data_IF_305136022069
#
_entry.id   IF_305136022069
#
_cell.length_a   1.000
_cell.length_b   1.000
_cell.length_c   1.000
_cell.angle_alpha   90.00
_cell.angle_beta   90.00
_cell.angle_gamma   90.00
#
_symmetry.space_group_name_H-M   'P 1'
#
loop_
_entity.id
_entity.type
_entity.pdbx_description
1 polymer ?
#
# COMPACT_ATOMS: atom_id res chain seq x y z
N UNK A 1 -9.13 2.58 11.67
CA UNK A 1 -8.20 3.96 10.51
C UNK A 1 -9.25 5.03 11.02
N UNK A 2 -8.20 6.50 10.61
CA UNK A 2 -9.19 7.17 10.71
C UNK A 2 -8.40 7.82 9.55
N UNK A 3 -9.09 9.14 8.79
CA UNK A 3 -8.67 9.75 7.65
C UNK A 3 -9.34 11.51 7.86
N UNK A 4 -7.88 11.63 7.38
CA UNK A 4 -8.40 13.58 7.39
C UNK A 4 -7.79 13.73 6.02
N UNK A 5 -8.61 14.16 5.84
CA UNK A 5 -9.14 14.67 4.59
C UNK A 5 -8.31 15.82 4.07
N UNK A 6 -8.40 16.75 4.87
CA UNK A 6 -7.83 18.09 4.83
C UNK A 6 -6.19 18.17 4.55
N UNK A 7 -5.57 16.92 5.33
CA UNK A 7 -4.23 16.88 5.21
C UNK A 7 -3.98 15.61 4.14
N UNK A 8 -4.62 15.07 3.53
CA UNK A 8 -4.55 13.75 3.13
C UNK A 8 -3.67 12.77 3.76
N UNK A 9 -3.98 12.55 5.14
CA UNK A 9 -3.55 11.63 6.66
C UNK A 9 -4.48 10.41 6.58
N UNK A 10 -3.95 9.34 6.35
CA UNK A 10 -4.66 8.30 6.87
C UNK A 10 -3.34 7.40 7.79
N UNK A 11 -4.43 7.35 8.76
CA UNK A 11 -4.11 6.71 9.88
C UNK A 11 -4.42 5.39 10.03
N UNK A 12 -3.67 4.63 10.45
CA UNK A 12 -4.21 2.88 10.63
C UNK A 12 -3.77 2.86 12.47
N UNK A 13 -4.19 2.76 12.94
CA UNK A 13 -4.39 2.47 14.72
C UNK A 13 -3.91 0.97 14.90
N UNK A 14 -3.08 0.70 15.86
CA UNK A 14 -2.72 -0.43 16.49
C UNK A 14 -2.33 -1.25 15.67
N UNK A 15 -1.51 -1.78 14.42
CA UNK A 15 -0.95 -2.26 13.90
C UNK A 15 0.10 -3.10 14.85
N UNK A 16 -0.39 -4.47 13.20
CA UNK A 16 0.71 -5.20 13.98
C UNK A 16 2.28 -5.18 14.18
N UNK A 17 2.56 -5.38 14.73
CA UNK A 17 3.83 -5.29 15.18
C UNK A 17 4.71 -6.51 14.12
N UNK A 18 4.11 -7.16 13.68
CA UNK A 18 4.30 -8.04 12.25
C UNK A 18 4.29 -7.23 10.52
N UNK A 19 5.16 -6.98 9.84
CA UNK A 19 4.43 -6.90 8.76
C UNK A 19 4.63 -8.41 7.80
N UNK A 20 4.09 -8.51 6.93
CA UNK A 20 3.72 -10.26 6.37
C UNK A 20 4.44 -9.60 5.01
N UNK A 21 5.35 -10.33 3.67
CA UNK A 21 5.53 -10.09 2.43
C UNK A 21 5.62 -11.35 1.88
N UNK A 22 5.36 -10.87 0.22
CA UNK A 22 5.85 -11.54 -0.82
C UNK A 22 6.66 -11.08 -2.07
N UNK A 23 7.89 -11.80 -2.42
CA UNK A 23 8.32 -11.13 -3.41
C UNK A 23 7.77 -11.73 -5.04
N UNK A 24 8.09 -11.13 -5.91
CA UNK A 24 7.28 -11.45 -7.14
C UNK A 24 8.35 -12.65 -7.47
N UNK A 25 7.81 -13.44 -8.64
CA UNK A 25 9.17 -14.14 -9.49
C UNK A 25 10.27 -13.77 -9.77
N UNK A 26 11.23 -14.45 -9.92
CA UNK A 26 11.20 -15.87 -10.03
C UNK A 26 11.41 -16.64 -8.60
N UNK A 27 12.17 -15.56 -7.85
CA UNK A 27 11.65 -16.00 -6.35
C UNK A 27 10.59 -15.87 -5.58
N UNK A 28 10.08 -17.12 -5.34
CA UNK A 28 9.17 -16.52 -4.43
C UNK A 28 9.27 -16.95 -2.90
N UNK A 29 9.18 -16.02 -2.59
CA UNK A 29 9.39 -15.58 -0.92
C UNK A 29 8.10 -15.23 -0.23
N UNK A 30 7.57 -15.87 0.57
CA UNK A 30 6.70 -15.73 1.80
C UNK A 30 7.59 -15.44 2.74
N UNK A 31 7.72 -14.33 3.45
CA UNK A 31 8.40 -13.65 4.89
C UNK A 31 6.99 -12.66 5.77
N UNK A 32 7.76 -12.17 6.65
CA UNK A 32 7.50 -11.19 7.14
C UNK A 32 9.17 -10.52 8.02
N UNK A 33 8.79 -9.50 8.68
CA UNK A 33 9.65 -8.94 9.40
C UNK A 33 8.93 -7.84 10.66
N UNK A 34 9.50 -6.83 11.40
CA UNK A 34 9.16 -6.17 12.19
C UNK A 34 8.47 -4.87 11.37
N UNK A 35 7.36 -4.41 11.42
CA UNK A 35 6.59 -3.76 11.24
C UNK A 35 7.51 -1.85 11.24
N UNK A 36 7.92 -2.26 12.38
CA UNK A 36 9.49 -0.77 12.37
C UNK A 36 10.72 -0.97 11.31
N UNK A 37 11.17 -2.53 10.66
CA UNK A 37 11.77 -2.48 9.88
C UNK A 37 11.18 -2.15 8.34
N UNK A 38 9.82 -2.56 8.09
CA UNK A 38 9.23 -1.95 7.23
C UNK A 38 8.95 -0.63 6.85
N UNK A 39 9.06 0.74 8.02
CA UNK A 39 9.18 1.86 8.20
C UNK A 39 9.99 2.76 6.82
N UNK A 40 11.34 2.38 7.21
CA UNK A 40 12.57 2.54 6.11
C UNK A 40 13.08 2.28 5.08
N UNK A 41 11.86 1.89 4.15
CA UNK A 41 11.46 1.47 2.74
C UNK A 41 11.04 2.21 1.76
N UNK A 42 10.71 3.67 2.58
CA UNK A 42 10.52 4.68 1.87
C UNK A 42 11.34 5.88 2.02
N UNK A 43 13.00 5.50 3.07
CA UNK A 43 13.57 6.32 2.59
C UNK A 43 15.30 6.22 2.57
N UNK A 44 15.42 4.95 2.63
CA UNK A 44 16.81 4.57 2.29
C UNK A 44 16.79 3.48 1.00
N UNK A 45 18.27 3.64 0.35
CA UNK A 45 18.19 2.91 -0.93
C UNK A 45 17.29 3.56 -2.18
N UNK A 46 18.30 3.19 -3.05
CA UNK A 46 18.41 3.87 -4.58
C UNK A 46 16.89 2.98 -4.80
N UNK A 47 16.30 1.89 -4.23
CA UNK A 47 15.30 1.43 -5.12
C UNK A 47 13.91 1.53 -3.61
N UNK A 48 14.07 2.72 -3.09
CA UNK A 48 12.85 3.10 -2.38
C UNK A 48 12.00 3.52 -2.36
N UNK A 49 11.00 3.67 -1.79
CA UNK A 49 9.49 3.80 -2.17
C UNK A 49 9.18 5.25 -2.14
N UNK A 50 10.51 5.86 -1.96
CA UNK A 50 10.48 7.56 -1.88
C UNK A 50 10.36 7.66 -3.17
N UNK A 51 10.43 7.42 -4.74
CA UNK A 51 10.94 7.49 -5.55
C UNK A 51 10.10 7.15 -6.49
N UNK A 52 9.50 6.41 -6.31
CA UNK A 52 8.26 5.06 -7.00
C UNK A 52 7.13 4.91 -5.58
N UNK A 53 6.29 5.90 -5.13
CA UNK A 53 5.55 5.51 -3.46
C UNK A 53 4.68 4.49 -5.11
N UNK A 54 4.61 3.21 -3.43
CA UNK A 54 3.50 1.92 -4.08
C UNK A 54 1.97 2.10 -3.45
N UNK A 55 1.33 1.65 -4.80
CA UNK A 55 -0.25 1.66 -4.61
C UNK A 55 -0.52 0.68 -3.49
N UNK A 56 -1.67 1.23 -2.84
CA UNK A 56 -2.20 -0.31 -1.93
C UNK A 56 -3.61 -0.04 -1.90
N UNK A 57 -4.51 -1.34 -1.44
CA UNK A 57 -5.80 -1.62 -1.32
C UNK A 57 -6.02 -1.68 -0.22
N UNK A 58 -6.86 -0.89 0.45
CA UNK A 58 -8.08 -0.63 1.68
C UNK A 58 -9.03 -1.41 1.49
N UNK A 59 -9.21 -2.59 1.97
CA UNK A 59 -10.14 -2.93 2.03
C UNK A 59 -10.81 -2.89 3.82
N UNK A 60 -12.29 -1.99 4.02
CA UNK A 60 -12.62 -1.85 4.87
C UNK A 60 -13.97 -2.40 5.05
N UNK A 61 -14.20 -2.88 5.73
CA UNK A 61 -15.54 -3.39 6.27
C UNK A 61 -16.64 -2.50 7.16
N UNK A 62 -17.73 -1.85 6.47
CA UNK A 62 -18.75 -0.60 7.46
C UNK A 62 -19.95 -1.49 7.20
N UNK A 63 -20.45 -1.40 8.31
CA UNK A 63 -21.63 -2.01 8.48
C UNK A 63 -22.18 -3.23 7.74
N UNK A 64 -21.23 -3.69 7.39
CA UNK A 64 -21.36 -5.50 6.66
C UNK A 64 -21.37 -5.32 5.23
N UNK A 65 -21.10 -3.57 4.96
CA UNK A 65 -20.48 -3.90 3.29
C UNK A 65 -18.94 -4.30 3.22
N UNK A 66 -18.36 -4.57 2.42
CA UNK A 66 -16.58 -4.47 2.08
C UNK A 66 -16.73 -3.33 1.08
N UNK A 67 -16.08 -2.39 1.14
CA UNK A 67 -15.73 -0.82 0.83
C UNK A 67 -14.18 -1.54 0.53
N UNK A 68 -14.20 -0.60 -0.87
CA UNK A 68 -12.58 -0.96 -1.35
C UNK A 68 -12.12 0.67 -1.40
N UNK A 69 -10.73 0.75 -1.57
CA UNK A 69 -10.36 2.21 -1.62
C UNK A 69 -9.07 2.06 -2.43
N UNK A 70 -8.67 1.92 -3.65
CA UNK A 70 -6.66 2.43 -3.87
C UNK A 70 -6.37 3.64 -3.59
N UNK A 71 -5.09 3.64 -2.87
CA UNK A 71 -4.69 5.37 -2.44
C UNK A 71 -3.04 4.53 -3.20
N UNK A 72 -2.32 5.43 -3.25
CA UNK A 72 -0.70 5.43 -3.58
C UNK A 72 -0.20 6.17 -1.62
N UNK A 73 0.87 5.30 -1.52
CA UNK A 73 0.85 5.68 0.03
C UNK A 73 2.88 6.15 0.19
N UNK A 74 2.70 7.00 1.07
CA UNK A 74 3.73 8.42 0.99
C UNK A 74 4.12 8.57 2.59
N UNK A 75 5.66 8.74 3.13
CA UNK A 75 5.99 9.28 3.94
C UNK A 75 5.16 8.37 5.29
N UNK A 76 5.76 7.63 5.77
CA UNK A 76 5.21 6.55 6.27
C UNK A 76 5.46 6.86 7.96
N UNK A 77 5.08 7.05 9.07
CA UNK A 77 5.50 7.47 10.52
C UNK A 77 4.49 6.41 11.11
N UNK A 78 5.40 5.54 12.06
CA UNK A 78 5.13 4.99 12.88
C UNK A 78 5.31 5.43 14.41
N UNK A 79 4.07 5.30 15.83
CA UNK A 79 4.61 6.16 16.62
C UNK A 79 3.50 5.50 17.43
N UNK A 80 3.87 4.19 18.79
CA UNK A 80 3.09 4.17 19.48
C UNK A 80 2.26 3.39 18.84
N UNK A 81 2.57 2.30 18.33
CA UNK A 81 1.84 1.31 17.36
C UNK A 81 0.43 2.06 16.18
N UNK A 82 0.95 3.20 16.15
CA UNK A 82 -0.15 3.91 14.96
C UNK A 82 0.51 3.92 13.94
N UNK A 83 0.00 3.85 12.98
CA UNK A 83 1.10 3.95 11.44
C UNK A 83 0.54 4.85 10.36
N UNK A 84 0.96 5.65 9.98
CA UNK A 84 -0.05 6.90 9.08
C UNK A 84 0.85 6.87 7.78
N UNK A 85 -0.08 7.50 7.09
CA UNK A 85 0.66 7.20 5.91
C UNK A 85 0.10 9.17 4.99
N UNK A 86 0.99 9.57 4.21
CA UNK A 86 0.29 10.41 3.25
C UNK A 86 -0.08 9.89 2.27
N UNK A 87 -1.44 10.63 2.02
CA UNK A 87 -2.34 9.24 0.76
C UNK A 87 -2.82 9.76 -0.17
N UNK A 88 -2.45 9.39 -1.58
CA UNK A 88 -3.34 9.97 -2.85
C UNK A 88 -4.04 8.82 -2.50
N UNK A 89 -5.67 9.55 -3.44
CA UNK A 89 -6.78 8.44 -3.74
C UNK A 89 -6.87 8.63 -4.84
N UNK A 90 -6.11 6.73 -5.55
CA UNK A 90 -6.45 6.63 -6.68
C UNK A 90 -7.64 6.05 -7.14
N UNK A 91 -8.33 5.94 -6.63
CA UNK A 91 -10.27 5.49 -7.04
C UNK A 91 -10.44 4.45 -5.60
N UNK A 92 -12.13 5.36 -5.28
CA UNK A 92 -12.91 4.78 -4.76
C UNK A 92 -12.89 6.19 -3.62
N UNK A 93 -14.20 5.83 -2.72
CA UNK A 93 -14.11 6.50 -1.69
C UNK A 93 -13.61 6.49 -0.63
N UNK A 94 -13.07 6.90 -0.05
CA UNK A 94 -12.00 6.68 1.52
C UNK A 94 -13.04 7.37 2.70
N UNK A 95 -13.31 6.71 3.61
CA UNK A 95 -14.74 7.14 4.57
C UNK A 95 -13.47 7.86 5.85
N UNK A 96 -14.14 8.81 6.78
CA UNK A 96 -13.54 9.46 8.00
C UNK A 96 -13.09 8.52 8.58
N UNK A 97 -13.94 7.53 9.17
CA UNK A 97 -13.14 6.58 10.32
C UNK A 97 -13.75 5.06 9.39
N UNK A 98 -12.54 4.23 9.75
CA UNK A 98 -13.20 2.56 9.63
C UNK A 98 -12.46 1.63 10.63
N UNK A 99 -13.25 0.40 10.86
CA UNK A 99 -12.92 -0.26 12.04
C UNK A 99 -12.34 -1.81 11.53
N UNK A 100 -12.95 -2.59 10.58
CA UNK A 100 -11.92 -3.15 10.18
C UNK A 100 -11.58 -3.09 8.71
N UNK A 101 -10.09 -2.81 8.79
CA UNK A 101 -9.56 -2.63 7.82
C UNK A 101 -8.48 -3.56 7.54
N UNK A 102 -8.42 -3.76 6.23
CA UNK A 102 -7.14 -4.63 6.02
C UNK A 102 -6.35 -3.74 4.66
N UNK A 103 -4.88 -3.85 5.07
CA UNK A 103 -4.28 -3.48 4.02
C UNK A 103 -3.28 -4.12 3.60
N UNK A 104 -3.49 -3.90 1.76
CA UNK A 104 -2.81 -4.85 0.82
C UNK A 104 -1.69 -3.50 -0.07
N UNK A 105 -0.29 -4.03 0.00
CA UNK A 105 0.54 -2.75 -0.36
C UNK A 105 1.02 -3.50 -1.87
N UNK A 106 0.36 -3.06 -3.56
CA UNK A 106 1.38 -3.91 -4.40
C UNK A 106 2.58 -3.12 -4.80
N UNK A 107 3.15 -3.19 -4.28
CA UNK A 107 4.55 -3.37 -5.04
C UNK A 107 4.96 -3.49 -6.30
N UNK A 108 4.19 -4.20 -6.78
CA UNK A 108 4.01 -4.83 -8.41
C UNK A 108 3.97 -3.47 -9.46
N UNK A 109 4.88 -2.49 -9.39
CA UNK A 109 5.24 -1.55 -9.93
C UNK A 109 6.31 -0.54 -10.13
N UNK A 110 7.40 -1.12 -9.38
CA UNK A 110 8.76 -1.17 -9.61
C UNK A 110 9.50 -1.53 -11.65
N UNK A 111 9.61 -0.55 -12.09
CA UNK A 111 9.49 -1.19 -13.52
C UNK A 111 10.95 -1.35 -13.93
N UNK A 112 12.14 -1.10 -12.72
CA UNK A 112 13.25 -1.62 -12.88
C UNK A 112 13.72 -2.95 -12.47
N UNK A 113 12.88 -3.32 -11.88
CA UNK A 113 13.11 -4.80 -11.67
C UNK A 113 13.07 -6.06 -12.55
N UNK A 114 13.89 -6.77 -13.17
CA UNK A 114 13.98 -6.95 -14.51
C UNK A 114 12.82 -8.20 -14.95
N UNK A 115 11.51 -8.48 -14.63
CA UNK A 115 11.17 -9.87 -14.71
C UNK A 115 9.31 -9.67 -14.09
N UNK A 116 8.63 -8.44 -13.59
CA UNK A 116 7.56 -8.40 -13.24
C UNK A 116 6.45 -8.90 -14.51
N UNK A 117 6.46 -10.17 -15.36
CA UNK A 117 5.94 -10.42 -16.12
C UNK A 117 3.94 -10.24 -15.96
N UNK A 118 3.16 -9.94 -14.74
CA UNK A 118 2.37 -9.60 -14.27
C UNK A 118 2.60 -7.83 -14.83
N UNK A 119 3.11 -6.73 -14.14
CA UNK A 119 3.09 -5.45 -14.85
C UNK A 119 3.22 -5.15 -16.43
N UNK A 120 3.66 -6.48 -17.06
CA UNK A 120 3.71 -6.17 -18.71
C UNK A 120 2.52 -6.33 -19.12
N UNK A 121 1.43 -7.41 -18.53
CA UNK A 121 0.20 -7.78 -18.86
C UNK A 121 -0.45 -7.04 -18.55
N UNK A 122 -0.64 -6.20 -17.62
CA UNK A 122 -1.33 -5.10 -16.59
C UNK A 122 -1.28 -4.01 -17.57
N UNK A 123 -0.05 -3.40 -18.34
CA UNK A 123 0.18 -2.37 -19.05
C UNK A 123 -0.32 -2.73 -20.59
N UNK A 124 -0.09 -4.01 -21.06
CA UNK A 124 -0.95 -4.30 -22.26
C UNK A 124 -2.25 -3.84 -22.24
N UNK A 125 -3.01 -4.61 -21.21
CA UNK A 125 -4.61 -4.68 -20.62
C UNK A 125 -5.21 -3.68 -20.80
N UNK A 126 -4.50 -2.76 -19.64
CA UNK A 126 -5.09 -1.21 -19.82
C UNK A 126 -4.85 -0.26 -21.12
N UNK A 127 -3.62 -0.81 -22.27
CA UNK A 127 -3.53 0.12 -23.64
C UNK A 127 -4.61 -0.50 -24.05
N UNK A 128 -5.27 -2.17 -23.64
CA UNK A 128 -6.22 -2.73 -24.93
C UNK A 128 -7.79 -2.30 -24.54
N UNK A 129 -7.89 -2.18 -23.06
CA UNK A 129 -9.46 -1.90 -22.71
C UNK A 129 -9.68 -0.51 -22.05
N UNK A 130 -8.46 0.71 -22.46
CA UNK A 130 -9.14 1.88 -21.92
C UNK A 130 -8.80 3.02 -23.31
N UNK A 131 -8.25 2.56 -24.31
CA UNK A 131 -8.22 3.60 -25.20
C UNK A 131 -8.80 2.42 -26.33
#
# INVERSE_FOLDING_TARGET
>A
MAFDADQNRLTLHNVSPVTLFFSDRPERIAGNMNTEAFVPLWSTGTDSFLSDPPNADLSIIEDGELRQTVVELRDPVLTEGDLQYTVKIVDGDMPILGKNVSVFIDVIGMPMTPVSYAGVRRRAFRRAALY
#
